data_IF_217984445074
#
_entry.id   IF_217984445074
#
_cell.length_a   1.000
_cell.length_b   1.000
_cell.length_c   1.000
_cell.angle_alpha   90.00
_cell.angle_beta   90.00
_cell.angle_gamma   90.00
#
_symmetry.space_group_name_H-M   'P 1'
#
loop_
_entity.id
_entity.type
_entity.pdbx_description
1 polymer ?
#
# COMPACT_ATOMS: atom_id res chain seq x y z
N UNK A 1 -0.34 -14.92 19.58
CA UNK A 1 1.08 -13.95 19.34
C UNK A 1 0.66 -13.10 18.15
N UNK A 2 0.56 -11.81 17.75
CA UNK A 2 0.60 -10.71 16.70
C UNK A 2 2.30 -11.16 16.38
N UNK A 3 2.45 -11.18 15.40
CA UNK A 3 4.03 -11.40 14.87
C UNK A 3 3.79 -9.62 14.54
N UNK A 4 5.08 -8.77 15.04
CA UNK A 4 5.38 -7.39 14.99
C UNK A 4 5.98 -7.10 14.19
N UNK A 5 5.29 -6.61 13.13
CA UNK A 5 6.07 -6.94 12.01
C UNK A 5 5.80 -4.74 12.32
N UNK A 6 7.06 -3.76 11.72
CA UNK A 6 6.51 -2.60 11.65
C UNK A 6 6.21 -2.09 9.77
N UNK A 7 5.68 -1.15 9.99
CA UNK A 7 4.88 -0.82 8.69
C UNK A 7 5.95 1.12 8.89
N UNK A 8 5.52 1.62 7.47
CA UNK A 8 5.52 2.97 7.26
C UNK A 8 3.26 3.64 7.47
N UNK A 9 3.41 4.40 7.92
CA UNK A 9 2.07 5.38 7.94
C UNK A 9 2.39 6.25 8.17
N UNK A 10 1.36 6.89 7.59
CA UNK A 10 0.35 8.08 6.85
C UNK A 10 -1.10 8.64 6.52
N UNK A 11 -1.86 9.05 6.68
CA UNK A 11 -2.97 9.43 6.61
C UNK A 11 -2.97 10.50 5.57
N UNK A 12 -2.48 11.15 5.13
CA UNK A 12 -2.70 12.98 4.50
C UNK A 12 -1.28 12.59 3.49
N UNK A 13 -1.73 13.22 2.04
CA UNK A 13 -0.41 13.01 0.91
C UNK A 13 0.71 13.71 1.60
N UNK A 14 0.41 14.83 2.67
CA UNK A 14 1.76 15.79 3.18
C UNK A 14 2.18 14.45 4.10
N UNK A 15 1.90 14.13 4.98
CA UNK A 15 2.62 12.81 6.18
C UNK A 15 3.17 11.96 5.22
N UNK A 16 2.32 11.93 3.73
CA UNK A 16 3.02 10.62 3.25
C UNK A 16 4.37 10.77 2.43
N UNK A 17 5.00 12.21 2.19
CA UNK A 17 6.13 12.40 2.08
C UNK A 17 7.17 12.38 2.58
N UNK A 18 7.12 11.93 4.23
CA UNK A 18 7.32 11.82 5.07
C UNK A 18 7.02 10.70 6.45
N UNK A 19 6.81 9.49 5.57
CA UNK A 19 5.61 8.67 6.81
C UNK A 19 6.50 8.55 8.01
N UNK A 20 5.59 8.11 8.99
CA UNK A 20 5.83 7.62 10.52
C UNK A 20 6.33 6.15 10.42
N UNK A 21 7.45 5.92 10.71
CA UNK A 21 7.64 4.51 11.25
C UNK A 21 6.83 3.96 12.38
N UNK A 22 5.51 2.62 12.56
CA UNK A 22 5.35 2.25 13.35
C UNK A 22 5.55 0.40 13.32
N UNK A 23 5.12 0.72 15.02
CA UNK A 23 5.21 -1.40 15.43
C UNK A 23 3.38 -1.51 15.25
N UNK A 24 3.28 -2.55 14.40
CA UNK A 24 1.65 -3.09 14.15
C UNK A 24 1.18 -3.04 14.94
N UNK A 25 -0.08 -3.29 16.06
CA UNK A 25 -1.17 -3.64 16.45
C UNK A 25 -2.49 -3.74 15.88
N UNK A 26 -3.25 -4.07 16.65
CA UNK A 26 -4.57 -4.13 16.59
C UNK A 26 -5.43 -2.43 16.87
N UNK A 27 -4.92 -1.61 17.39
CA UNK A 27 -5.30 -0.23 17.18
C UNK A 27 -4.98 0.45 16.12
N UNK A 28 -4.04 0.24 15.28
CA UNK A 28 -3.58 0.75 13.73
C UNK A 28 -4.37 -0.25 12.47
N UNK A 29 -4.16 -1.42 13.00
CA UNK A 29 -5.00 -2.15 12.35
C UNK A 29 -6.63 -1.29 12.27
N UNK A 30 -7.67 -1.30 13.26
CA UNK A 30 -8.49 -0.82 13.25
C UNK A 30 -8.55 0.58 12.86
N UNK A 31 -7.79 1.38 12.99
CA UNK A 31 -7.49 2.82 12.15
C UNK A 31 -7.82 2.68 10.88
N UNK A 32 -6.43 1.33 10.30
CA UNK A 32 -6.94 1.23 8.73
C UNK A 32 -8.11 0.54 8.53
N UNK A 33 -8.47 0.04 8.97
CA UNK A 33 -10.30 -0.25 8.71
C UNK A 33 -11.00 0.53 8.73
N UNK A 34 -11.00 1.40 9.55
CA UNK A 34 -12.00 2.82 9.64
C UNK A 34 -11.46 3.88 8.51
N UNK A 35 -10.18 3.71 7.74
CA UNK A 35 -9.95 4.09 6.42
C UNK A 35 -10.94 3.53 5.12
N UNK A 36 -10.51 2.66 5.33
CA UNK A 36 -11.12 1.07 4.48
C UNK A 36 -12.08 1.55 4.45
N UNK A 37 -13.49 1.35 5.02
CA UNK A 37 -14.82 1.84 5.47
C UNK A 37 -14.93 3.44 5.21
N UNK A 38 -13.90 3.84 5.47
CA UNK A 38 -14.63 5.72 4.64
C UNK A 38 -14.87 5.68 2.88
N UNK A 39 -13.27 4.70 2.33
CA UNK A 39 -13.12 4.81 0.86
C UNK A 39 -13.62 3.60 0.05
N UNK A 40 -14.28 2.30 0.75
CA UNK A 40 -14.39 1.33 0.28
C UNK A 40 -16.06 0.39 0.76
N UNK A 41 -16.61 0.03 -0.24
CA UNK A 41 -17.42 -0.47 0.13
C UNK A 41 -17.30 -2.22 0.73
N UNK A 42 -18.03 -2.68 1.54
CA UNK A 42 -17.97 -4.08 1.49
C UNK A 42 -17.41 -4.37 2.72
N UNK A 43 -16.18 -3.38 3.23
CA UNK A 43 -15.62 -3.65 4.92
C UNK A 43 -16.76 -3.90 6.10
N UNK A 44 -16.11 -5.07 6.32
CA UNK A 44 -16.91 -5.99 7.57
C UNK A 44 -16.34 -4.94 9.17
N UNK A 45 -16.86 -4.46 9.49
CA UNK A 45 -16.40 -3.64 10.60
C UNK A 45 -15.69 -3.97 12.11
N UNK A 46 -16.12 -5.23 11.95
CA UNK A 46 -15.55 -6.58 13.25
C UNK A 46 -14.71 -7.81 12.85
N UNK A 47 -14.21 -6.95 11.79
CA UNK A 47 -13.06 -7.57 11.18
C UNK A 47 -11.86 -7.98 11.70
N UNK A 48 -10.86 -8.77 12.60
CA UNK A 48 -9.68 -9.00 13.02
C UNK A 48 -8.76 -9.94 12.75
N UNK A 49 -8.18 -9.88 13.07
CA UNK A 49 -7.16 -10.99 12.71
C UNK A 49 -6.16 -11.31 13.41
N UNK A 50 -5.23 -12.36 13.94
CA UNK A 50 -3.93 -12.58 14.99
C UNK A 50 -2.70 -12.02 14.30
N UNK A 51 -2.28 -12.26 12.84
CA UNK A 51 -1.87 -11.49 12.03
C UNK A 51 -1.93 -10.27 11.49
N UNK A 52 -1.58 -9.14 11.24
CA UNK A 52 -1.36 -7.78 10.53
C UNK A 52 0.22 -7.85 9.50
N UNK A 53 -0.44 -7.41 8.67
CA UNK A 53 0.44 -6.61 7.16
C UNK A 53 0.78 -5.19 6.96
N UNK A 54 1.45 -5.01 6.00
CA UNK A 54 1.52 -3.48 5.85
C UNK A 54 0.79 -3.52 4.67
N UNK A 55 0.04 -2.03 4.47
CA UNK A 55 -0.42 -1.63 3.46
C UNK A 55 0.13 -0.41 3.07
N UNK A 56 -0.64 -0.13 1.55
CA UNK A 56 -0.42 1.40 0.69
C UNK A 56 -1.24 1.36 0.07
N UNK A 57 -2.08 3.10 -0.05
CA UNK A 57 -2.86 2.73 -1.25
C UNK A 57 -2.56 4.54 -1.44
N UNK A 58 -2.71 4.52 -2.92
CA UNK A 58 -3.33 5.91 -3.38
C UNK A 58 -4.23 6.38 -4.66
N UNK A 59 -5.39 7.02 -4.03
CA UNK A 59 -6.72 7.39 -5.20
C UNK A 59 -6.74 8.74 -5.17
N UNK A 60 -6.89 8.41 -6.46
CA UNK A 60 -7.20 9.90 -7.62
C UNK A 60 -8.15 10.52 -7.96
N UNK A 61 -9.07 10.89 -7.88
CA UNK A 61 -10.53 10.97 -8.28
C UNK A 61 -11.17 12.43 -8.20
N UNK A 62 -12.16 12.80 -8.23
CA UNK A 62 -12.76 14.11 -8.21
C UNK A 62 -13.04 14.75 -7.22
N UNK A 63 -12.71 13.85 -5.86
CA UNK A 63 -12.10 14.13 -4.80
C UNK A 63 -11.42 14.46 -3.97
N UNK A 64 -10.72 14.81 -5.20
CA UNK A 64 -8.68 15.20 -5.21
C UNK A 64 -7.89 13.90 -4.68
N UNK A 65 -6.91 13.51 -4.02
CA UNK A 65 -5.39 12.64 -4.38
C UNK A 65 -5.68 12.27 -2.49
N UNK A 66 -6.08 11.57 -2.28
CA UNK A 66 -5.89 10.55 -0.83
C UNK A 66 -5.05 9.53 -0.84
N UNK A 67 -3.76 9.50 0.36
CA UNK A 67 -2.84 8.63 0.41
C UNK A 67 -2.83 7.99 1.26
N UNK A 68 -2.70 6.40 1.41
CA UNK A 68 -2.46 6.15 3.03
C UNK A 68 -1.74 5.22 3.17
N UNK A 69 -1.20 4.82 4.53
CA UNK A 69 0.46 4.07 4.45
C UNK A 69 -0.29 3.49 5.88
N UNK A 70 -0.52 1.91 6.05
CA UNK A 70 -0.96 1.61 7.91
C UNK A 70 -0.66 -0.08 7.59
N UNK A 71 -0.97 -0.52 8.84
CA UNK A 71 -1.04 -1.77 9.23
C UNK A 71 -2.39 -2.46 9.08
N UNK A 72 -2.51 -3.26 8.56
CA UNK A 72 -3.79 -4.67 7.80
C UNK A 72 -3.70 -5.65 8.71
N UNK A 73 -5.40 -6.07 8.84
CA UNK A 73 -5.86 -7.74 9.52
C UNK A 73 -5.48 -8.05 7.69
N UNK A 74 -4.69 -9.32 8.09
CA UNK A 74 -4.01 -10.23 6.95
C UNK A 74 -5.02 -10.32 6.19
N UNK A 75 -6.28 -11.04 6.77
CA UNK A 75 -7.49 -11.72 6.11
C UNK A 75 -8.56 -10.06 4.81
N UNK A 76 -8.01 -9.45 5.66
CA UNK A 76 -8.63 -8.23 4.69
C UNK A 76 -7.90 -8.02 3.25
N UNK A 77 -8.55 -8.04 2.25
CA UNK A 77 -8.18 -8.02 1.06
C UNK A 77 -7.93 -6.71 0.20
N UNK A 78 -7.36 -5.93 0.95
CA UNK A 78 -7.57 -4.52 0.80
C UNK A 78 -8.24 -3.98 -0.52
N UNK A 79 -6.72 -4.50 -1.93
CA UNK A 79 -6.60 -3.96 -3.15
C UNK A 79 -8.17 -4.68 -4.15
N UNK A 80 -8.62 -5.16 -3.43
CA UNK A 80 -9.53 -5.94 -3.66
C UNK A 80 -11.18 -5.26 -3.66
N UNK A 81 -11.07 -4.58 -2.85
CA UNK A 81 -12.02 -3.46 -2.26
C UNK A 81 -12.57 -2.96 -2.69
N UNK A 82 -13.86 -3.08 -3.50
CA UNK A 82 -14.28 -1.79 -4.53
C UNK A 82 -14.49 -0.28 -3.89
N UNK A 83 -13.99 0.86 -4.65
CA UNK A 83 -13.96 1.85 -4.40
C UNK A 83 -15.58 2.17 -4.02
N UNK A 84 -15.90 3.59 -3.29
CA UNK A 84 -17.32 4.23 -3.21
C UNK A 84 -17.45 4.69 -4.24
N UNK A 85 -19.04 5.25 -4.16
CA UNK A 85 -19.17 6.01 -6.12
C UNK A 85 -18.74 7.41 -6.03
N UNK A 86 -18.47 7.72 -4.89
CA UNK A 86 -17.88 9.28 -5.02
C UNK A 86 -16.49 9.05 -5.72
N UNK A 87 -15.52 8.01 -5.57
CA UNK A 87 -14.62 8.30 -6.08
C UNK A 87 -14.79 7.83 -7.58
N UNK A 88 -15.27 7.12 -7.92
CA UNK A 88 -15.99 6.83 -8.97
C UNK A 88 -16.76 7.16 -10.42
N UNK A 89 -17.60 7.73 -9.72
CA UNK A 89 -18.41 9.13 -10.52
C UNK A 89 -17.45 9.82 -11.80
N UNK A 90 -16.46 9.53 -11.93
CA UNK A 90 -15.76 10.20 -12.94
C UNK A 90 -14.43 9.00 -13.33
N UNK A 91 -13.31 9.89 -14.19
CA UNK A 91 -12.03 9.23 -14.01
C UNK A 91 -11.15 9.35 -12.96
N UNK A 92 -11.08 8.23 -12.26
CA UNK A 92 -10.32 7.78 -11.05
C UNK A 92 -8.62 6.82 -11.28
N UNK A 93 -7.97 7.56 -10.64
CA UNK A 93 -6.32 5.89 -10.43
C UNK A 93 -6.51 5.19 -9.11
N UNK A 94 -6.31 4.57 -8.96
CA UNK A 94 -5.79 3.50 -8.18
C UNK A 94 -4.61 2.82 -7.83
N UNK A 95 -3.86 3.17 -6.74
CA UNK A 95 -2.78 2.51 -6.98
C UNK A 95 -2.96 1.80 -5.71
N UNK A 96 -2.72 0.00 -4.98
CA UNK A 96 -2.58 -0.41 -3.99
C UNK A 96 -1.77 -1.67 -4.02
N UNK A 97 -0.98 -1.53 -2.60
CA UNK A 97 -0.04 -3.01 -2.14
C UNK A 97 -0.16 -3.00 -0.81
N UNK A 98 -0.35 -4.88 -0.69
CA UNK A 98 -0.08 -5.43 0.43
C UNK A 98 0.72 -6.45 0.80
N UNK A 99 1.53 -6.27 1.71
CA UNK A 99 2.76 -7.11 1.90
C UNK A 99 3.21 -7.73 3.14
N UNK A 100 3.80 -8.44 3.37
CA UNK A 100 4.01 -9.38 5.04
C UNK A 100 5.41 -9.89 4.96
N UNK A 101 6.13 -9.50 4.00
CA UNK A 101 7.55 -10.27 3.82
C UNK A 101 8.92 -9.72 4.70
N UNK A 102 8.72 -8.63 5.07
CA UNK A 102 9.66 -7.62 6.21
C UNK A 102 9.17 -7.00 6.53
N UNK A 103 9.72 -6.28 8.00
CA UNK A 103 9.78 -4.45 8.04
C UNK A 103 9.87 -3.95 6.87
N UNK A 104 8.70 -3.05 6.57
CA UNK A 104 8.74 -1.50 6.11
C UNK A 104 9.07 -2.27 4.96
N UNK A 105 7.91 -3.33 4.00
CA UNK A 105 7.86 -3.46 3.14
C UNK A 105 6.75 -2.50 2.02
N UNK A 106 6.50 -1.59 3.07
CA UNK A 106 5.20 -0.50 2.25
C UNK A 106 6.50 0.53 1.92
N UNK A 107 7.08 1.00 1.19
CA UNK A 107 7.96 1.53 1.56
C UNK A 107 7.75 3.16 1.55
N UNK A 108 8.50 4.12 2.32
CA UNK A 108 8.49 5.83 1.97
C UNK A 108 8.20 6.52 1.65
N UNK A 109 8.21 6.55 0.11
CA UNK A 109 8.14 7.21 -1.30
C UNK A 109 7.57 5.97 -2.39
N UNK A 110 7.57 6.79 -3.56
CA UNK A 110 7.44 6.01 -4.60
C UNK A 110 8.66 5.12 -5.40
N UNK A 111 8.84 4.18 -4.59
CA UNK A 111 9.64 3.17 -4.81
C UNK A 111 8.60 1.92 -5.32
N UNK A 112 7.92 2.06 -6.56
CA UNK A 112 7.36 0.98 -7.33
C UNK A 112 8.34 1.01 -8.64
N UNK A 113 9.40 0.84 -8.28
CA UNK A 113 10.43 0.03 -9.18
C UNK A 113 10.20 -1.23 -8.75
N UNK A 114 9.26 -1.95 -10.32
CA UNK A 114 9.07 -3.20 -9.85
C UNK A 114 10.60 -3.83 -10.50
N UNK A 115 10.63 -5.44 -9.58
CA UNK A 115 11.46 -5.66 -9.52
C UNK A 115 11.85 -6.19 -11.25
N UNK A 116 10.94 -6.50 -12.09
CA UNK A 116 11.15 -6.96 -13.11
C UNK A 116 11.82 -5.23 -13.93
N UNK A 117 11.74 -4.06 -13.61
CA UNK A 117 11.85 -3.10 -14.71
C UNK A 117 13.99 -2.81 -14.25
N UNK A 118 14.57 -3.59 -13.44
CA UNK A 118 15.79 -3.46 -13.47
C UNK A 118 16.66 -4.75 -14.09
N UNK A 119 16.06 -5.54 -14.31
CA UNK A 119 16.68 -6.98 -14.81
C UNK A 119 16.81 -6.22 -16.34
N UNK A 120 15.62 -6.01 -17.15
CA UNK A 120 15.61 -5.29 -18.73
C UNK A 120 16.90 -4.59 -19.07
N UNK A 121 17.35 -3.91 -18.03
CA UNK A 121 18.52 -2.63 -17.99
C UNK A 121 20.14 -3.49 -18.16
N UNK A 122 20.14 -4.51 -17.40
CA UNK A 122 21.40 -5.18 -16.86
C UNK A 122 21.64 -5.97 -17.92
N UNK A 123 20.28 -6.94 -18.66
CA UNK A 123 20.48 -7.61 -20.04
C UNK A 123 21.01 -6.88 -20.70
N UNK A 124 20.52 -5.95 -21.60
CA UNK A 124 20.59 -5.11 -22.59
C UNK A 124 21.95 -4.37 -22.48
N UNK A 125 22.29 -3.90 -21.33
CA UNK A 125 23.87 -3.33 -21.57
C UNK A 125 25.21 -4.63 -21.11
N UNK A 126 24.83 -5.49 -21.06
CA UNK A 126 25.75 -6.88 -21.16
C UNK A 126 25.66 -7.63 -23.20
N UNK A 127 24.50 -7.63 -23.74
CA UNK A 127 24.74 -7.56 -24.84
C UNK A 127 25.25 -6.78 -25.76
N UNK A 128 24.99 -5.22 -25.72
CA UNK A 128 26.13 -3.92 -26.31
C UNK A 128 27.30 -4.12 -25.82
N UNK A 129 27.77 -4.78 -24.76
CA UNK A 129 28.97 -4.78 -24.34
C UNK A 129 29.98 -6.03 -25.67
N UNK A 130 28.69 -7.02 -26.00
CA UNK A 130 29.32 -8.13 -26.88
C UNK A 130 29.69 -7.94 -28.08
N UNK A 131 28.77 -6.84 -28.40
CA UNK A 131 28.70 -6.27 -29.52
C UNK A 131 30.08 -5.43 -30.59
N UNK A 132 29.89 -4.79 -29.54
CA UNK A 132 31.71 -3.54 -29.41
C UNK A 132 32.78 -4.66 -28.85
N UNK A 133 32.87 -5.49 -28.72
CA UNK A 133 34.10 -5.96 -28.52
C UNK A 133 35.15 -6.64 -29.54
#
# INVERSE_FOLDING_TARGET
MAYAIRCYSCDTKKACKSPKKVECNNGLANTTRAYLDFHHTGINPNTTSPFIECMQERIKSNQGEFEYKGCVYSNINVCQLPLRDFHTSGRYERTCAKCNDKDLCNPAGRASISGFALIATVVMGLLVRKISA
#
